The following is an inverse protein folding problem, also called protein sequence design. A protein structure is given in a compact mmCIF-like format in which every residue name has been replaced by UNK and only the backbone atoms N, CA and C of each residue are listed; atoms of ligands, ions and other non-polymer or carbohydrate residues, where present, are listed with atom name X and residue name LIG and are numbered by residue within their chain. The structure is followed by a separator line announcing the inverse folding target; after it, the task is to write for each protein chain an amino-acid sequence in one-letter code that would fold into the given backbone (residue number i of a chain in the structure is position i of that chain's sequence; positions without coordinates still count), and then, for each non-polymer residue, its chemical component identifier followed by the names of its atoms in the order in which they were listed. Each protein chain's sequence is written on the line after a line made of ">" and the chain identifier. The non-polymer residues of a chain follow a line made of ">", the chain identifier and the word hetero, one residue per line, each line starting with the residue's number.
data_IF_463727856093
#
_entry.id   IF_463727856093
#
_cell.length_a   1.000
_cell.length_b   1.000
_cell.length_c   1.000
_cell.angle_alpha   90.00
_cell.angle_beta   90.00
_cell.angle_gamma   90.00
#
_symmetry.space_group_name_H-M   'P 1'
#
loop_
_entity.id
_entity.type
_entity.pdbx_description
1 polymer ?
#
# COMPACT_ATOMS: atom_id res chain seq x y z
N UNK A 1 -1.71 31.53 2.70
CA UNK A 1 -1.56 30.08 3.43
C UNK A 1 -3.21 29.73 3.41
N UNK A 2 -3.70 29.53 2.44
CA UNK A 2 -4.54 28.71 1.59
C UNK A 2 -4.79 27.09 2.52
N UNK A 3 -5.83 26.73 3.10
CA UNK A 3 -6.16 25.73 3.99
C UNK A 3 -6.20 24.64 3.47
N UNK A 4 -5.34 23.60 4.40
CA UNK A 4 -5.65 22.34 4.24
C UNK A 4 -7.43 22.33 4.90
N UNK A 5 -8.27 22.26 4.58
CA UNK A 5 -9.49 21.87 4.97
C UNK A 5 -9.87 20.94 3.57
N UNK A 6 -9.33 20.03 2.85
CA UNK A 6 -9.67 19.16 2.24
C UNK A 6 -9.78 17.53 2.18
N UNK A 7 -8.38 17.63 3.18
CA UNK A 7 -7.85 16.31 3.64
C UNK A 7 -8.18 16.00 5.05
N UNK A 8 -9.35 16.34 5.38
CA UNK A 8 -9.63 15.84 7.03
C UNK A 8 -10.97 15.63 6.56
N UNK A 9 -12.12 15.50 5.38
CA UNK A 9 -13.13 15.25 4.62
C UNK A 9 -13.01 13.87 4.67
N UNK A 10 -12.02 13.87 3.93
CA UNK A 10 -11.99 12.70 3.03
C UNK A 10 -11.24 11.32 4.03
N UNK A 11 -10.39 11.83 5.30
CA UNK A 11 -10.39 10.91 6.14
C UNK A 11 -11.27 10.63 7.29
N UNK A 12 -12.19 11.43 7.66
CA UNK A 12 -13.67 11.27 8.03
C UNK A 12 -14.52 9.89 6.79
N UNK A 13 -14.80 10.22 5.89
CA UNK A 13 -15.26 9.76 4.97
C UNK A 13 -14.76 8.03 4.94
N UNK A 14 -13.34 8.21 4.90
CA UNK A 14 -12.84 7.02 4.86
C UNK A 14 -13.33 5.86 5.97
N UNK A 15 -12.95 6.84 7.44
CA UNK A 15 -13.51 5.91 8.22
C UNK A 15 -14.64 5.32 8.91
N UNK A 16 -15.68 6.47 8.38
CA UNK A 16 -17.27 6.23 8.24
C UNK A 16 -17.18 5.14 7.74
N UNK A 17 -16.66 4.32 5.84
CA UNK A 17 -17.11 3.44 5.42
C UNK A 17 -16.26 2.41 5.82
N UNK A 18 -15.42 2.47 6.40
CA UNK A 18 -14.41 0.97 7.14
C UNK A 18 -15.77 0.55 8.36
N UNK A 19 -16.34 1.60 9.15
CA UNK A 19 -16.84 1.23 10.61
C UNK A 19 -18.19 0.76 9.60
N UNK A 20 -18.95 1.47 8.98
CA UNK A 20 -20.04 0.32 8.19
C UNK A 20 -19.85 -0.86 7.76
N UNK A 21 -18.75 -1.06 7.11
CA UNK A 21 -18.52 -2.13 6.45
C UNK A 21 -18.15 -3.37 7.72
N UNK A 22 -17.01 -3.32 8.41
CA UNK A 22 -17.34 -3.72 9.45
C UNK A 22 -18.73 -4.69 10.74
N UNK A 23 -19.42 -3.36 10.52
CA UNK A 23 -20.39 -3.62 11.22
C UNK A 23 -21.45 -4.53 11.42
N UNK A 24 -21.80 -4.44 9.46
CA UNK A 24 -22.41 -5.61 8.83
C UNK A 24 -21.48 -6.68 8.40
N UNK A 25 -20.64 -7.08 8.83
CA UNK A 25 -19.67 -8.22 8.50
C UNK A 25 -19.56 -7.54 6.95
N UNK A 26 -19.49 -7.27 6.27
CA UNK A 26 -19.24 -7.16 4.73
C UNK A 26 -17.75 -6.81 4.53
N UNK A 27 -16.85 -7.46 3.65
CA UNK A 27 -15.38 -7.80 3.00
C UNK A 27 -15.47 -6.03 3.05
N UNK A 28 -14.11 -5.58 3.80
CA UNK A 28 -13.23 -4.42 3.34
C UNK A 28 -12.36 -4.65 2.23
N UNK A 29 -12.37 -4.04 1.63
CA UNK A 29 -11.07 -3.72 0.54
C UNK A 29 -10.45 -2.86 -0.26
N UNK A 30 -9.51 -2.33 0.05
CA UNK A 30 -8.40 -1.14 -0.15
C UNK A 30 -7.93 -1.61 -1.41
N UNK A 31 -7.96 -0.81 -2.19
CA UNK A 31 -7.10 -0.65 -3.15
C UNK A 31 -6.05 1.09 -3.43
N UNK A 32 -4.94 0.31 -3.42
CA UNK A 32 -3.62 1.89 -3.56
C UNK A 32 -2.75 0.87 -4.05
N UNK A 33 -1.72 1.74 -4.57
CA UNK A 33 -1.06 1.71 -5.02
C UNK A 33 0.49 2.42 -4.36
N UNK A 34 0.15 2.70 -3.61
CA UNK A 34 1.48 3.24 -2.43
C UNK A 34 0.59 3.11 -0.92
N UNK A 35 1.99 3.03 0.18
CA UNK A 35 1.57 2.53 1.02
C UNK A 35 1.84 3.96 1.72
N UNK A 36 1.05 5.34 1.68
CA UNK A 36 1.23 6.44 2.48
C UNK A 36 1.33 6.63 3.62
N UNK A 37 1.00 7.40 4.76
CA UNK A 37 0.62 7.66 5.88
C UNK A 37 -0.82 7.93 5.86
N UNK A 38 -1.45 7.97 5.36
CA UNK A 38 -2.89 8.25 5.38
C UNK A 38 -3.62 6.76 5.22
N UNK A 39 -2.67 5.85 4.29
CA UNK A 39 -2.89 4.23 3.96
C UNK A 39 -2.53 3.72 5.45
N UNK A 40 -1.65 4.10 5.85
CA UNK A 40 -1.19 3.71 7.22
C UNK A 40 -2.63 3.89 8.44
N UNK A 41 -2.46 4.90 8.46
CA UNK A 41 -3.79 5.45 9.55
C UNK A 41 -5.13 4.63 9.27
N UNK A 42 -5.56 4.27 8.63
CA UNK A 42 -6.78 3.55 7.67
C UNK A 42 -6.45 2.19 8.08
N UNK A 43 -5.43 1.42 7.38
CA UNK A 43 -5.29 0.27 8.08
C UNK A 43 -5.01 0.18 9.30
N UNK A 44 -4.49 0.74 9.95
CA UNK A 44 -4.36 1.20 11.44
C UNK A 44 -6.22 1.25 12.29
N UNK A 45 -6.87 1.81 11.65
CA UNK A 45 -7.91 1.99 11.96
C UNK A 45 -9.19 0.67 11.80
N UNK A 46 -9.03 0.10 10.47
CA UNK A 46 -9.37 -1.08 10.17
C UNK A 46 -9.24 -2.33 11.10
N UNK A 47 -7.97 -2.34 11.29
CA UNK A 47 -7.65 -3.30 11.98
C UNK A 47 -8.06 -2.81 13.85
N UNK A 48 -8.09 -1.95 14.40
CA UNK A 48 -8.71 -1.32 15.35
C UNK A 48 -10.06 -1.99 15.53
N UNK A 49 -10.94 -1.15 14.38
CA UNK A 49 -12.23 -1.36 14.37
C UNK A 49 -12.71 -3.26 14.43
N UNK A 50 -11.68 -4.07 13.88
CA UNK A 50 -12.07 -5.48 13.51
C UNK A 50 -11.90 -6.01 14.99
N UNK A 51 -10.59 -6.03 15.47
CA UNK A 51 -10.11 -6.38 16.94
C UNK A 51 -11.03 -6.19 18.34
N UNK A 52 -11.39 -4.72 18.10
CA UNK A 52 -12.09 -4.28 18.95
C UNK A 52 -13.23 -4.64 19.22
N UNK A 53 -14.25 -5.66 18.08
CA UNK A 53 -15.36 -6.15 17.86
C UNK A 53 -14.86 -7.12 18.07
N UNK A 54 -14.06 -7.93 17.62
CA UNK A 54 -13.53 -9.16 18.60
C UNK A 54 -12.77 -9.79 19.85
N UNK A 55 -12.67 -8.66 20.70
CA UNK A 55 -12.34 -8.72 21.89
C UNK A 55 -10.86 -8.95 22.18
N UNK A 56 -10.18 -8.20 20.93
CA UNK A 56 -8.93 -8.55 21.26
C UNK A 56 -7.78 -7.29 20.97
N UNK A 57 -8.50 -6.07 21.89
CA UNK A 57 -7.94 -4.81 20.93
C UNK A 57 -6.16 -4.80 21.16
N UNK A 58 -6.10 -5.66 22.02
CA UNK A 58 -4.07 -6.36 22.18
C UNK A 58 -3.30 -6.38 21.13
N UNK A 59 -4.02 -6.89 20.57
CA UNK A 59 -3.27 -7.35 19.07
C UNK A 59 -3.09 -6.77 18.02
N UNK A 60 -3.68 -5.13 18.26
CA UNK A 60 -3.80 -4.58 17.13
C UNK A 60 -2.26 -3.78 16.53
N UNK A 61 -1.21 -3.82 17.97
CA UNK A 61 0.05 -3.46 16.76
C UNK A 61 0.63 -4.47 16.20
N UNK A 62 0.24 -5.83 16.39
CA UNK A 62 0.89 -7.31 15.54
C UNK A 62 0.20 -7.28 14.05
N UNK A 63 -0.97 -7.39 14.18
CA UNK A 63 -1.50 -7.55 13.32
C UNK A 63 -1.37 -5.98 12.08
N UNK A 64 -1.92 -4.74 12.47
CA UNK A 64 -1.05 -3.88 12.13
C UNK A 64 0.21 -3.82 11.53
N UNK A 65 0.90 -4.49 11.81
CA UNK A 65 2.75 -4.63 11.27
C UNK A 65 2.77 -5.35 10.56
N UNK A 66 1.88 -6.72 10.82
CA UNK A 66 2.29 -7.76 9.80
C UNK A 66 1.03 -7.40 7.99
N UNK A 67 0.10 -6.61 8.34
CA UNK A 67 -0.63 -6.13 7.36
C UNK A 67 0.00 -4.85 6.56
N UNK A 68 0.76 -4.11 7.43
CA UNK A 68 1.92 -3.07 7.02
C UNK A 68 2.56 -3.43 5.96
N UNK A 69 3.50 -4.39 6.54
CA UNK A 69 5.00 -5.15 5.73
C UNK A 69 4.11 -6.01 4.49
N UNK A 70 3.47 -6.62 4.75
CA UNK A 70 2.62 -7.22 3.67
C UNK A 70 2.45 -5.82 2.29
N UNK A 71 1.79 -5.28 2.65
CA UNK A 71 1.20 -3.97 1.87
C UNK A 71 2.59 -3.34 1.05
N UNK A 72 4.09 -3.25 1.84
CA UNK A 72 4.64 -2.69 1.40
C UNK A 72 5.60 -3.35 0.40
N UNK A 73 5.45 -4.87 0.95
CA UNK A 73 6.52 -5.64 0.11
C UNK A 73 5.38 -5.97 -1.10
N UNK A 74 3.94 -5.73 -1.16
CA UNK A 74 3.48 -5.89 -2.53
C UNK A 74 3.44 -4.70 -3.65
N UNK A 75 3.44 -3.57 -2.99
CA UNK A 75 3.85 -2.22 -3.37
C UNK A 75 4.93 -2.29 -4.29
N UNK A 76 6.22 -3.06 -3.22
CA UNK A 76 8.11 -2.86 -3.90
C UNK A 76 7.34 -4.08 -5.37
N UNK A 77 7.09 -4.79 -4.71
CA UNK A 77 6.87 -6.31 -6.11
C UNK A 77 6.26 -5.41 -7.41
N UNK A 78 5.08 -4.59 -7.44
CA UNK A 78 4.94 -4.42 -8.05
C UNK A 78 5.85 -3.33 -9.17
N UNK A 79 6.44 -2.57 -8.17
CA UNK A 79 7.52 -0.94 -8.52
C UNK A 79 8.38 -1.87 -9.61
N UNK A 80 9.50 -3.13 -8.76
CA UNK A 80 10.29 -3.86 -9.33
C UNK A 80 9.70 -4.59 -10.74
N UNK A 81 8.20 -5.19 -10.71
CA UNK A 81 7.82 -5.44 -12.19
C UNK A 81 7.69 -4.30 -13.76
N UNK A 82 7.79 -2.89 -13.04
CA UNK A 82 7.61 -1.95 -13.70
C UNK A 82 9.49 -1.39 -14.29
N UNK A 83 10.18 -1.73 -13.11
CA UNK A 83 11.38 -0.89 -13.68
C UNK A 83 12.18 -2.21 -14.36
N UNK A 84 11.68 -3.38 -14.13
CA UNK A 84 12.35 -4.63 -14.92
C UNK A 84 12.14 -4.75 -16.23
N UNK A 85 10.74 -4.27 -16.76
CA UNK A 85 9.88 -4.29 -18.16
C UNK A 85 10.67 -3.13 -18.80
N UNK A 86 10.66 -1.49 -17.93
CA UNK A 86 11.54 -0.55 -18.58
C UNK A 86 12.84 -0.81 -18.95
N UNK A 87 13.82 -1.81 -17.93
CA UNK A 87 15.18 -2.19 -18.34
C UNK A 87 15.29 -3.28 -19.35
N UNK A 88 14.32 -3.84 -19.71
CA UNK A 88 14.13 -4.83 -20.57
C UNK A 88 14.66 -6.49 -19.93
N UNK A 89 14.57 -6.32 -18.76
CA UNK A 89 15.33 -7.52 -17.86
C UNK A 89 13.82 -8.35 -17.47
N UNK A 90 14.32 -9.82 -17.82
CA UNK A 90 13.92 -10.79 -17.58
C UNK A 90 13.57 -11.11 -16.04
N UNK A 91 12.59 -11.58 -15.34
CA UNK A 91 12.58 -12.03 -14.24
C UNK A 91 13.01 -13.47 -13.74
N UNK A 92 12.85 -14.20 -15.03
CA UNK A 92 13.04 -15.83 -14.95
C UNK A 92 14.43 -15.99 -15.45
N UNK A 93 14.85 -14.76 -15.86
CA UNK A 93 16.62 -15.20 -16.30
C UNK A 93 17.49 -14.59 -14.44
N UNK A 94 18.23 -15.56 -14.13
CA UNK A 94 18.76 -14.97 -12.60
C UNK A 94 19.95 -14.58 -12.83
N UNK A 95 20.42 -13.84 -13.86
CA UNK A 95 21.75 -13.20 -14.03
C UNK A 95 21.13 -12.05 -14.11
N UNK A 96 20.07 -11.58 -14.76
CA UNK A 96 19.33 -10.35 -15.60
C UNK A 96 18.52 -10.00 -13.72
N UNK A 97 17.85 -11.02 -13.14
CA UNK A 97 17.01 -10.72 -12.07
C UNK A 97 18.28 -10.19 -11.13
N UNK A 98 19.28 -10.81 -10.62
CA UNK A 98 20.50 -10.57 -9.41
C UNK A 98 20.69 -9.17 -10.12
N UNK A 99 21.13 -8.43 -11.24
CA UNK A 99 20.81 -7.15 -11.57
C UNK A 99 20.04 -6.28 -11.72
N UNK A 100 19.00 -6.48 -12.11
CA UNK A 100 17.68 -5.54 -11.98
C UNK A 100 17.19 -5.34 -10.51
N UNK A 101 17.60 -6.43 -9.03
CA UNK A 101 17.28 -6.47 -7.98
C UNK A 101 18.23 -5.30 -7.49
N UNK A 102 19.59 -5.37 -7.77
CA UNK A 102 20.80 -4.65 -7.37
C UNK A 102 20.38 -3.11 -7.62
N UNK A 103 20.18 -2.94 -9.11
CA UNK A 103 20.12 -1.45 -9.64
C UNK A 103 18.66 -0.93 -9.07
N UNK A 104 17.58 -1.83 -8.62
CA UNK A 104 16.83 -1.43 -7.86
C UNK A 104 17.19 -0.74 -6.78
N UNK A 105 17.67 -1.47 -5.90
CA UNK A 105 18.33 -1.01 -5.13
C UNK A 105 19.01 -0.02 -5.21
N UNK A 106 19.85 0.40 -5.67
CA UNK A 106 20.73 1.71 -5.92
C UNK A 106 20.12 2.82 -5.94
N UNK A 107 19.28 2.89 -6.69
CA UNK A 107 18.15 3.60 -6.84
C UNK A 107 17.14 3.98 -6.01
N UNK A 108 17.47 3.31 -4.86
CA UNK A 108 15.80 3.55 -4.05
C UNK A 108 15.90 4.71 -3.66
N UNK A 109 15.05 5.49 -3.69
CA UNK A 109 14.10 6.87 -3.09
C UNK A 109 13.17 7.12 -2.62
N UNK A 110 12.50 7.71 -2.06
CA UNK A 110 10.83 8.41 -2.05
C UNK A 110 10.65 8.82 -2.87
N UNK A 111 11.32 9.66 -3.98
CA UNK A 111 11.01 9.97 -5.10
C UNK A 111 11.16 8.50 -6.39
N UNK A 112 11.71 8.11 -6.17
CA UNK A 112 11.79 6.54 -7.33
C UNK A 112 10.24 5.64 -6.85
N UNK A 113 10.40 5.79 -5.47
CA UNK A 113 9.16 5.02 -5.39
C UNK A 113 7.56 5.42 -5.41
N UNK A 114 7.35 6.94 -5.25
CA UNK A 114 6.23 7.74 -6.10
C UNK A 114 6.51 7.48 -7.78
N UNK A 115 7.33 7.85 -8.46
CA UNK A 115 7.41 7.12 -9.77
C UNK A 115 6.45 5.79 -10.25
N UNK A 116 7.33 5.21 -9.91
CA UNK A 116 6.94 3.30 -10.11
C UNK A 116 5.82 3.29 -9.58
N UNK A 117 5.26 3.79 -8.63
CA UNK A 117 3.98 4.19 -7.90
C UNK A 117 2.85 4.34 -9.10
N UNK A 118 3.04 5.16 -9.44
CA UNK A 118 2.26 6.41 -10.37
C UNK A 118 2.28 4.82 -11.95
N UNK A 119 3.52 4.60 -12.30
CA UNK A 119 3.62 3.86 -13.12
C UNK A 119 3.54 2.63 -13.14
N UNK A 120 3.00 1.82 -12.25
CA UNK A 120 2.00 0.28 -11.40
C UNK A 120 0.88 0.56 -11.82
N UNK A 121 0.07 1.92 -11.26
CA UNK A 121 -1.23 1.96 -11.33
C UNK A 121 -1.69 1.97 -12.56
N UNK A 122 -0.94 3.19 -13.42
CA UNK A 122 -1.73 3.62 -14.51
C UNK A 122 -1.49 1.91 -15.51
N UNK A 123 -0.12 0.62 -15.51
CA UNK A 123 -0.54 -0.08 -15.85
C UNK A 123 -1.79 -1.56 -15.33
N UNK A 124 -2.29 -1.46 -14.26
CA UNK A 124 -3.17 -2.34 -13.44
C UNK A 124 -4.33 -1.53 -14.21
N UNK A 125 -5.04 -0.60 -14.50
CA UNK A 125 -6.20 0.46 -15.44
C UNK A 125 -6.39 0.08 -17.04
N UNK A 126 -4.79 -0.40 -17.55
CA UNK A 126 -4.86 -0.78 -18.69
C UNK A 126 -4.72 -1.84 -19.71
N UNK A 127 -4.78 -2.78 -18.48
CA UNK A 127 -5.04 -4.69 -18.55
C UNK A 127 -6.33 -5.23 -18.29
#
# INVERSE_FOLDING_TARGET
>A
MEKISGMGKETSEISDHIKLHIENGKILSLKTHRVSKSVEEHIKEAVGLILDRLTYPTLVPTLYTIIKELAINACKANQKRVFFEERGYSMLNPSEYAKGVREYREMFSEEMSNEFGIKAKKRDTTA
#
